data_IF_541417115663
#
_entry.id   IF_541417115663
#
_cell.length_a   1.000
_cell.length_b   1.000
_cell.length_c   1.000
_cell.angle_alpha   90.00
_cell.angle_beta   90.00
_cell.angle_gamma   90.00
#
_symmetry.space_group_name_H-M   'P 1'
#
loop_
_entity.id
_entity.type
_entity.pdbx_description
1 polymer ?
#
# COMPACT_ATOMS: atom_id res chain seq x y z
N UNK A 1 2.15 13.21 -8.80
CA UNK A 1 3.18 13.85 -8.29
C UNK A 1 4.19 13.21 -7.45
N UNK A 2 5.13 12.77 -8.52
CA UNK A 2 6.13 12.03 -7.80
C UNK A 2 7.61 12.75 -8.12
N UNK A 3 8.11 12.83 -7.19
CA UNK A 3 9.34 13.32 -7.15
C UNK A 3 10.28 12.44 -7.04
N UNK A 4 11.61 12.27 -7.46
CA UNK A 4 12.86 10.66 -7.63
C UNK A 4 13.14 10.96 -6.22
N UNK A 5 13.43 9.61 -5.92
CA UNK A 5 13.50 9.08 -4.32
C UNK A 5 12.74 9.11 -3.33
N UNK A 6 11.45 8.63 -3.59
CA UNK A 6 11.21 7.26 -2.56
C UNK A 6 11.67 6.18 -1.98
N UNK A 7 12.37 6.27 -0.60
CA UNK A 7 12.58 5.06 0.03
C UNK A 7 11.65 3.79 0.79
N UNK A 8 11.86 2.77 -0.20
CA UNK A 8 10.96 1.64 0.33
C UNK A 8 11.76 0.57 1.17
N UNK A 9 11.20 0.00 2.34
CA UNK A 9 11.75 -1.09 3.09
C UNK A 9 10.78 -1.84 3.73
N UNK A 10 11.06 -3.01 3.36
CA UNK A 10 10.30 -4.08 3.46
C UNK A 10 10.42 -4.61 5.20
N UNK A 11 9.88 -4.82 5.81
CA UNK A 11 9.35 -5.20 7.08
C UNK A 11 8.29 -6.47 7.38
N UNK A 12 8.74 -7.37 8.52
CA UNK A 12 7.71 -8.68 8.70
C UNK A 12 7.06 -7.61 10.05
N UNK A 13 5.84 -8.03 10.15
CA UNK A 13 4.62 -7.45 11.12
C UNK A 13 4.44 -9.10 11.54
N UNK A 14 5.13 -9.80 12.43
CA UNK A 14 4.46 -10.60 13.28
C UNK A 14 3.22 -10.56 13.60
N UNK A 15 2.99 -9.87 14.71
CA UNK A 15 1.83 -9.76 15.48
C UNK A 15 0.42 -9.78 14.76
N UNK A 16 0.33 -9.20 13.80
CA UNK A 16 -0.91 -9.18 12.35
C UNK A 16 -1.77 -8.44 13.00
N UNK A 17 -2.95 -8.26 12.31
CA UNK A 17 -4.39 -7.03 13.16
C UNK A 17 -4.88 -8.12 14.33
N UNK A 18 -5.47 -7.47 15.38
CA UNK A 18 -5.99 -7.87 16.80
C UNK A 18 -7.58 -8.01 15.71
N UNK A 19 -8.41 -9.41 15.64
CA UNK A 19 -10.03 -9.53 15.46
C UNK A 19 -10.66 -9.38 16.51
N UNK A 20 -10.72 -10.13 17.26
CA UNK A 20 -11.47 -10.36 18.48
C UNK A 20 -10.95 -10.94 19.83
N UNK A 21 -11.46 -11.04 21.15
CA UNK A 21 -10.80 -11.56 21.99
C UNK A 21 -11.27 -13.58 22.01
N UNK A 22 -10.50 -13.66 22.39
CA UNK A 22 -11.08 -15.70 22.28
C UNK A 22 -10.72 -15.75 23.71
N UNK A 23 -12.09 -16.10 24.37
CA UNK A 23 -12.91 -16.35 25.57
C UNK A 23 -11.60 -17.56 26.22
N UNK A 24 -11.64 -18.98 24.95
CA UNK A 24 -10.79 -20.30 25.56
C UNK A 24 -9.15 -19.85 25.64
N UNK A 25 -8.38 -19.36 25.56
CA UNK A 25 -7.33 -18.98 25.25
C UNK A 25 -7.08 -17.61 25.60
N UNK A 26 -7.68 -16.82 26.65
CA UNK A 26 -7.52 -15.77 27.11
C UNK A 26 -6.08 -14.92 26.31
N UNK A 27 -6.41 -14.46 25.53
CA UNK A 27 -5.55 -13.45 24.32
C UNK A 27 -6.68 -12.88 23.10
N UNK A 28 -5.90 -11.60 22.64
CA UNK A 28 -6.61 -11.65 21.01
C UNK A 28 -6.22 -12.16 20.16
N UNK A 29 -7.32 -13.12 19.43
CA UNK A 29 -7.09 -13.68 17.99
C UNK A 29 -6.27 -12.64 17.12
N UNK A 30 -5.68 -13.09 16.29
CA UNK A 30 -4.95 -12.34 15.41
C UNK A 30 -5.16 -12.81 14.07
N UNK A 31 -5.27 -11.75 13.02
CA UNK A 31 -5.49 -12.36 11.55
C UNK A 31 -3.87 -12.00 10.57
N UNK A 32 -3.37 -12.84 9.67
CA UNK A 32 -2.69 -12.23 9.28
C UNK A 32 -1.13 -11.60 10.00
N UNK A 33 -0.81 -13.00 10.63
CA UNK A 33 0.33 -13.04 11.31
C UNK A 33 1.20 -13.59 10.37
N UNK A 34 2.64 -12.87 10.73
CA UNK A 34 3.98 -13.01 9.71
C UNK A 34 3.41 -12.60 8.64
N UNK A 35 2.90 -11.02 8.59
CA UNK A 35 3.14 -10.75 7.12
C UNK A 35 3.91 -9.38 6.87
N UNK A 36 4.24 -9.54 5.64
CA UNK A 36 5.46 -8.15 5.38
C UNK A 36 4.67 -7.44 4.81
N UNK A 37 5.19 -6.14 5.20
CA UNK A 37 4.77 -4.64 4.85
C UNK A 37 5.67 -4.24 4.22
N UNK A 38 4.75 -3.28 3.43
CA UNK A 38 6.36 -2.02 2.77
C UNK A 38 5.99 -0.98 3.93
N UNK A 39 6.90 -0.37 3.80
CA UNK A 39 7.23 0.48 4.87
C UNK A 39 7.75 1.95 3.45
N UNK A 40 7.38 3.00 3.04
CA UNK A 40 7.04 3.66 2.26
C UNK A 40 7.28 5.15 2.74
N UNK A 41 8.67 5.61 2.39
CA UNK A 41 9.20 6.78 3.44
C UNK A 41 8.62 8.14 2.34
N UNK A 42 7.91 9.24 2.60
CA UNK A 42 7.94 10.44 2.27
C UNK A 42 8.95 11.23 2.39
N UNK A 43 9.69 12.06 2.15
CA UNK A 43 10.61 13.27 2.04
C UNK A 43 10.06 14.04 2.46
N UNK A 44 10.23 14.02 3.64
CA UNK A 44 10.00 15.56 4.43
C UNK A 44 10.60 16.85 3.97
N UNK A 45 10.10 17.61 3.49
CA UNK A 45 10.66 18.91 3.63
C UNK A 45 10.19 19.55 4.57
N UNK A 46 10.08 20.35 5.47
CA UNK A 46 9.97 20.64 6.73
C UNK A 46 8.59 22.42 6.54
N UNK A 47 8.22 22.19 5.38
CA UNK A 47 7.10 22.85 4.61
C UNK A 47 5.57 21.75 4.19
N UNK A 48 6.01 20.32 4.37
CA UNK A 48 5.67 19.34 3.97
C UNK A 48 4.16 18.28 4.73
N UNK A 49 3.91 18.51 5.93
CA UNK A 49 3.68 17.47 6.71
C UNK A 49 2.25 17.72 5.95
N UNK A 50 1.72 18.72 5.51
CA UNK A 50 0.33 18.87 5.43
C UNK A 50 0.27 17.85 4.02
N UNK A 51 1.28 18.01 3.18
CA UNK A 51 1.19 17.48 1.71
C UNK A 51 1.18 15.51 2.18
N UNK A 52 1.94 15.47 2.39
CA UNK A 52 1.96 13.98 3.41
C UNK A 52 0.98 13.67 4.01
N UNK A 53 0.13 14.24 4.67
CA UNK A 53 -1.25 13.89 5.29
C UNK A 53 -2.00 13.53 4.41
N UNK A 54 -2.48 14.94 3.66
CA UNK A 54 -3.49 14.30 2.16
C UNK A 54 -3.13 13.32 1.22
N UNK A 55 -1.35 13.00 1.07
CA UNK A 55 -1.36 11.70 0.68
C UNK A 55 -1.66 10.59 0.85
N UNK A 56 -1.62 10.71 2.06
CA UNK A 56 -1.66 9.54 2.98
C UNK A 56 -3.45 9.12 3.23
N UNK A 57 -3.74 10.28 3.56
CA UNK A 57 -5.85 9.99 3.97
C UNK A 57 -6.52 10.19 2.26
N UNK A 58 -5.55 10.37 1.40
CA UNK A 58 -6.04 10.31 -0.24
C UNK A 58 -6.48 9.12 -0.50
N UNK A 59 -5.00 8.61 -0.19
CA UNK A 59 -4.22 6.48 -0.67
C UNK A 59 -5.06 6.08 0.34
N UNK A 60 -5.34 6.58 1.62
CA UNK A 60 -5.89 5.01 2.19
C UNK A 60 -7.48 5.47 1.99
N UNK A 61 -8.47 6.71 1.39
CA UNK A 61 -9.43 6.63 1.16
C UNK A 61 -9.54 5.83 0.09
N UNK A 62 -9.17 5.71 -1.36
CA UNK A 62 -8.97 5.26 -2.22
C UNK A 62 -8.38 3.81 -2.20
N UNK A 63 -7.55 3.34 -1.13
CA UNK A 63 -7.74 2.04 -1.01
C UNK A 63 -8.60 0.70 -0.42
N UNK A 64 -9.54 1.82 0.46
CA UNK A 64 -10.81 1.19 1.21
C UNK A 64 -11.59 0.90 -0.16
N UNK A 65 -11.87 2.05 -0.92
CA UNK A 65 -12.91 1.86 -1.98
C UNK A 65 -12.90 0.78 -3.06
N UNK A 66 -11.59 0.14 -3.43
CA UNK A 66 -11.39 -0.96 -4.39
C UNK A 66 -10.12 -1.82 -3.97
N UNK A 67 -9.69 -2.80 -4.27
CA UNK A 67 -8.65 -3.97 -3.87
C UNK A 67 -7.80 -3.94 -5.19
N UNK A 68 -7.70 -2.80 -6.27
CA UNK A 68 -7.11 -3.06 -6.83
C UNK A 68 -6.08 -1.48 -6.86
N UNK A 69 -6.48 -0.94 -5.77
CA UNK A 69 -5.15 -0.02 -4.90
C UNK A 69 -4.67 -0.61 -4.58
N UNK A 70 -3.13 0.07 -3.68
CA UNK A 70 -2.37 -0.91 -2.66
C UNK A 70 -3.21 -0.74 -1.43
N UNK A 71 -2.87 -1.61 -0.28
CA UNK A 71 -3.74 -0.98 0.35
C UNK A 71 -2.78 -1.06 1.57
N UNK A 72 -3.52 0.82 2.08
CA UNK A 72 -2.75 1.49 3.32
C UNK A 72 -3.19 0.85 4.62
N UNK A 73 -2.16 0.55 5.66
CA UNK A 73 -2.17 0.01 7.33
C UNK A 73 -2.38 1.11 7.91
N UNK A 74 -1.66 2.66 7.36
CA UNK A 74 -1.86 3.70 8.18
C UNK A 74 -0.55 4.33 8.37
N UNK A 75 -0.11 4.79 9.09
CA UNK A 75 1.10 5.41 8.85
C UNK A 75 1.86 5.40 10.81
N UNK A 76 3.02 5.01 10.18
CA UNK A 76 4.30 4.37 11.29
C UNK A 76 5.40 5.81 11.61
N UNK A 77 6.28 5.88 12.77
CA UNK A 77 7.19 6.77 13.22
C UNK A 77 8.48 6.07 13.06
N UNK A 78 9.52 6.13 12.65
CA UNK A 78 10.40 5.80 13.08
C UNK A 78 11.53 6.84 14.52
N UNK A 79 11.70 6.03 15.55
CA UNK A 79 12.39 7.12 16.70
C UNK A 79 13.45 7.46 16.54
N UNK A 80 14.31 6.40 15.22
CA UNK A 80 15.55 7.84 14.85
C UNK A 80 15.46 8.58 13.92
N UNK A 81 13.97 8.96 13.27
CA UNK A 81 14.27 9.38 12.44
C UNK A 81 12.67 10.24 12.69
N UNK A 82 12.71 11.87 12.59
CA UNK A 82 11.40 12.85 12.27
C UNK A 82 10.69 12.36 11.13
N UNK A 83 10.66 11.57 10.52
CA UNK A 83 10.29 11.42 9.14
C UNK A 83 9.22 10.07 9.08
N UNK A 84 7.63 10.75 9.19
CA UNK A 84 6.80 9.54 9.06
C UNK A 84 6.37 8.92 8.10
N UNK A 85 6.23 7.39 8.17
CA UNK A 85 5.99 6.72 7.16
C UNK A 85 5.05 5.76 6.84
N UNK A 86 4.48 5.62 5.41
CA UNK A 86 3.41 4.85 5.09
C UNK A 86 3.75 3.64 5.06
N UNK A 87 2.71 2.90 5.46
CA UNK A 87 3.04 1.37 5.73
C UNK A 87 1.97 0.45 4.95
N UNK A 88 2.15 0.38 3.88
CA UNK A 88 1.67 -0.16 2.86
C UNK A 88 1.59 -2.04 2.58
N UNK A 89 0.24 -2.55 1.83
CA UNK A 89 0.62 -3.77 1.34
C UNK A 89 1.75 -4.34 0.66
N UNK A 90 2.42 -5.31 1.12
CA UNK A 90 3.65 -5.85 0.53
C UNK A 90 3.15 -6.45 -0.93
N UNK A 91 3.54 -6.12 -2.24
CA UNK A 91 3.64 -6.84 -3.25
C UNK A 91 5.19 -8.05 -3.82
N UNK A 92 4.51 -9.22 -2.97
CA UNK A 92 5.62 -9.97 -3.42
C UNK A 92 6.37 -9.77 -4.74
N UNK A 93 5.84 -10.36 -6.03
CA UNK A 93 6.18 -9.99 -7.12
C UNK A 93 6.77 -8.81 -7.86
N UNK A 94 7.26 -7.91 -6.97
CA UNK A 94 7.44 -7.06 -7.71
C UNK A 94 7.11 -5.99 -8.83
N UNK A 95 7.32 -4.93 -9.49
CA UNK A 95 6.47 -4.44 -10.47
C UNK A 95 5.65 -5.38 -11.30
N UNK A 96 4.71 -5.10 -11.86
CA UNK A 96 4.12 -6.08 -12.90
C UNK A 96 5.23 -6.24 -14.38
N UNK A 97 5.71 -5.14 -15.05
CA UNK A 97 6.59 -4.95 -15.83
C UNK A 97 7.38 -6.11 -15.69
N UNK A 98 8.11 -6.45 -14.36
CA UNK A 98 8.96 -7.69 -14.00
C UNK A 98 8.16 -8.64 -13.90
N UNK A 99 7.55 -9.14 -13.17
CA UNK A 99 6.10 -9.62 -13.37
C UNK A 99 6.09 -10.56 -14.69
N UNK A 100 5.62 -9.76 -15.80
CA UNK A 100 5.27 -10.13 -17.27
C UNK A 100 5.87 -10.54 -17.83
N UNK A 101 7.12 -9.31 -17.89
CA UNK A 101 8.68 -10.09 -18.51
C UNK A 101 9.30 -11.60 -18.07
N UNK A 102 8.60 -11.61 -16.77
CA UNK A 102 10.00 -13.05 -15.98
C UNK A 102 9.16 -14.27 -16.34
N UNK A 103 7.63 -13.95 -16.53
CA UNK A 103 6.51 -15.15 -16.45
C UNK A 103 5.39 -15.26 -17.90
N UNK A 104 5.34 -16.41 -18.41
CA UNK A 104 4.75 -16.62 -19.82
C UNK A 104 3.32 -16.51 -19.29
N UNK A 105 2.87 -15.20 -19.53
CA UNK A 105 0.77 -15.25 -18.91
C UNK A 105 0.46 -15.81 -20.13
N UNK A 106 -0.93 -16.29 -19.92
CA UNK A 106 -2.12 -16.49 -20.79
C UNK A 106 -2.48 -14.97 -21.38
N UNK A 107 -3.10 -15.47 -22.12
CA UNK A 107 -4.25 -14.11 -22.89
C UNK A 107 -4.88 -13.87 -21.73
N UNK A 108 -5.48 -14.60 -20.91
CA UNK A 108 -6.45 -14.43 -19.87
C UNK A 108 -6.08 -13.61 -18.79
N UNK A 109 -5.10 -14.27 -18.30
CA UNK A 109 -3.62 -13.15 -17.41
C UNK A 109 -3.91 -12.16 -17.60
N UNK A 110 -3.45 -12.07 -18.72
CA UNK A 110 -3.45 -10.39 -19.09
C UNK A 110 -4.84 -9.54 -19.41
N UNK A 111 -5.38 -9.80 -19.55
CA UNK A 111 -6.74 -9.12 -19.89
C UNK A 111 -7.42 -9.49 -18.20
N UNK A 112 -6.83 -9.92 -17.71
CA UNK A 112 -7.39 -10.26 -15.58
C UNK A 112 -6.80 -8.86 -15.25
N UNK A 113 -5.39 -8.61 -15.72
CA UNK A 113 -4.32 -7.78 -15.19
C UNK A 113 -4.70 -6.09 -15.50
N UNK A 114 -5.23 -6.33 -17.20
CA UNK A 114 -5.80 -5.12 -17.58
C UNK A 114 -7.06 -4.56 -16.99
N UNK A 115 -8.17 -5.61 -16.72
CA UNK A 115 -9.44 -5.24 -16.43
C UNK A 115 -8.72 -4.54 -15.33
N UNK A 116 -8.05 -5.11 -13.55
CA UNK A 116 -7.86 -4.59 -12.30
C UNK A 116 -7.39 -3.05 -12.56
N UNK A 117 -6.30 -2.89 -13.69
CA UNK A 117 -6.01 -1.68 -13.91
C UNK A 117 -6.55 -0.45 -14.00
N UNK A 118 -7.65 -0.74 -14.83
CA UNK A 118 -8.96 -0.30 -15.18
C UNK A 118 -9.78 0.33 -14.43
N UNK A 119 -9.83 -0.45 -13.31
CA UNK A 119 -11.02 -0.52 -12.12
C UNK A 119 -10.46 0.70 -11.48
N UNK A 120 -9.01 -0.26 -11.19
CA UNK A 120 -8.50 0.95 -10.21
C UNK A 120 -8.18 2.36 -10.88
N UNK A 121 -8.02 2.67 -11.91
CA UNK A 121 -8.21 3.83 -12.57
C UNK A 121 -9.24 4.92 -12.80
N UNK A 122 -10.69 4.14 -12.54
CA UNK A 122 -12.03 4.42 -12.71
C UNK A 122 -11.96 4.73 -11.10
N UNK A 123 -11.54 3.84 -10.53
CA UNK A 123 -11.48 4.61 -9.07
C UNK A 123 -11.36 6.35 -8.22
N UNK A 124 -9.67 5.71 -8.85
CA UNK A 124 -9.20 7.03 -9.17
C UNK A 124 -9.50 8.43 -9.35
N UNK A 125 -10.29 8.26 -10.63
CA UNK A 125 -10.98 9.28 -11.83
C UNK A 125 -12.76 9.66 -11.22
N UNK A 126 -13.08 8.98 -10.31
CA UNK A 126 -14.31 8.55 -9.40
C UNK A 126 -14.40 9.79 -8.53
N UNK A 127 -12.84 9.70 -7.95
CA UNK A 127 -12.88 10.71 -6.79
C UNK A 127 -12.28 12.11 -7.44
N UNK A 128 -11.65 12.08 -8.38
CA UNK A 128 -11.70 13.59 -9.66
C UNK A 128 -10.04 13.38 -9.39
N UNK A 129 -9.87 12.47 -8.80
CA UNK A 129 -8.24 12.36 -8.80
C UNK A 129 -7.46 12.32 -10.18
N UNK A 130 -6.39 12.50 -10.59
CA UNK A 130 -5.29 12.38 -11.93
C UNK A 130 -4.05 11.46 -11.20
N UNK A 131 -3.94 10.07 -11.93
CA UNK A 131 -2.99 9.28 -11.63
C UNK A 131 -0.89 10.21 -11.89
N UNK A 132 -1.73 10.87 -12.73
CA UNK A 132 -0.52 11.39 -13.31
C UNK A 132 1.08 10.61 -13.43
N UNK A 133 1.03 9.58 -13.28
CA UNK A 133 2.37 8.70 -13.98
C UNK A 133 2.23 7.11 -13.59
N UNK A 134 1.19 6.49 -14.78
CA UNK A 134 0.70 5.11 -14.52
C UNK A 134 1.80 3.79 -15.17
#
# INVERSE_FOLDING_TARGET
MYSKTQQIVVQNVFDGFICNWDNKNQNWKRYNENKFVALKRVKDSKSSTLNFINEVLLHTKLSIETIHIVMSYGITQDQSAENSMMVLEYAKNRTLGYYVFTNKLSLESKLYYLYNIADGLNTIHKNELIHRDL
#
